data_IF_252701611200
#
_entry.id   IF_252701611200
#
_cell.length_a   1.000
_cell.length_b   1.000
_cell.length_c   1.000
_cell.angle_alpha   90.00
_cell.angle_beta   90.00
_cell.angle_gamma   90.00
#
_symmetry.space_group_name_H-M   'P 1'
#
loop_
_entity.id
_entity.type
_entity.pdbx_description
1 polymer ?
#
# COMPACT_ATOMS: atom_id res chain seq x y z
N UNK A 1 -24.82 -0.88 26.66
CA UNK A 1 -24.77 -0.41 25.20
C UNK A 1 -25.80 0.73 24.82
N UNK A 2 -26.14 1.72 24.72
CA UNK A 2 -27.04 2.13 24.03
C UNK A 2 -27.56 2.15 22.76
N UNK A 3 -28.88 2.13 22.37
CA UNK A 3 -29.40 1.74 20.77
C UNK A 3 -28.68 1.78 19.57
N UNK A 4 -28.10 3.63 19.86
CA UNK A 4 -27.63 4.33 18.76
C UNK A 4 -26.35 3.14 18.77
N UNK A 5 -25.43 3.47 19.86
CA UNK A 5 -23.90 2.71 19.48
C UNK A 5 -24.03 0.99 18.99
N UNK A 6 -24.81 0.83 19.22
CA UNK A 6 -25.22 -1.14 18.45
C UNK A 6 -25.43 -0.45 16.34
N UNK A 7 -26.56 0.55 16.68
CA UNK A 7 -26.72 0.73 14.81
C UNK A 7 -25.55 1.34 14.31
N UNK A 8 -24.54 2.22 14.93
CA UNK A 8 -23.56 2.61 14.42
C UNK A 8 -21.72 1.07 14.13
N UNK A 9 -22.23 0.27 15.10
CA UNK A 9 -21.16 -0.76 14.78
C UNK A 9 -22.09 -1.73 13.79
N UNK A 10 -23.33 -1.98 14.03
CA UNK A 10 -23.94 -2.65 12.72
C UNK A 10 -23.64 -2.07 11.24
N UNK A 11 -23.77 -1.10 11.23
CA UNK A 11 -23.26 -0.57 10.07
C UNK A 11 -22.19 -0.50 9.66
N UNK A 12 -20.91 0.15 10.51
CA UNK A 12 -19.70 -0.57 10.19
C UNK A 12 -19.17 -1.47 9.76
N UNK A 13 -20.16 -2.71 10.47
CA UNK A 13 -19.70 -4.22 10.01
C UNK A 13 -20.26 -4.51 8.90
N UNK A 14 -21.06 -3.78 8.35
CA UNK A 14 -21.96 -3.89 7.12
C UNK A 14 -21.17 -3.48 6.43
N UNK A 15 -20.59 -2.45 6.16
CA UNK A 15 -19.10 -1.60 5.14
C UNK A 15 -18.37 -2.60 4.99
N UNK A 16 -18.64 -3.83 5.15
CA UNK A 16 -17.25 -4.83 4.57
C UNK A 16 -16.55 -4.44 3.28
N UNK A 17 -17.77 -3.46 2.19
CA UNK A 17 -17.54 -3.38 0.78
C UNK A 17 -15.81 -2.64 0.58
N UNK A 18 -15.46 -1.83 1.34
CA UNK A 18 -14.07 -1.65 1.65
C UNK A 18 -13.19 -2.14 2.00
N UNK A 19 -13.38 -3.68 2.84
CA UNK A 19 -12.10 -4.46 3.46
C UNK A 19 -11.60 -5.32 2.55
N UNK A 20 -12.11 -5.63 1.58
CA UNK A 20 -11.44 -6.58 0.72
C UNK A 20 -10.63 -5.88 -0.52
N UNK A 21 -9.81 -5.29 0.11
CA UNK A 21 -8.49 -4.63 -0.93
C UNK A 21 -7.29 -5.30 -0.88
N UNK A 22 -7.27 -6.05 -2.21
CA UNK A 22 -6.24 -6.98 -2.25
C UNK A 22 -4.99 -6.08 -2.43
N UNK A 23 -3.53 -7.39 -2.16
CA UNK A 23 -2.37 -6.67 -3.02
C UNK A 23 -2.30 -6.32 -3.99
N UNK A 24 -2.98 -7.27 -5.17
CA UNK A 24 -3.27 -6.55 -6.82
C UNK A 24 -3.55 -5.71 -6.38
N UNK A 25 -5.10 -5.27 -6.29
CA UNK A 25 -5.84 -4.03 -5.91
C UNK A 25 -4.95 -2.70 -5.32
N UNK A 26 -3.82 -2.96 -4.55
CA UNK A 26 -2.97 -1.93 -4.18
C UNK A 26 -2.06 -1.65 -5.50
N UNK A 27 -1.32 -2.85 -5.82
CA UNK A 27 -0.02 -2.82 -7.24
C UNK A 27 -1.06 -1.62 -8.28
N UNK A 28 -1.86 -2.11 -8.75
CA UNK A 28 -2.80 -1.37 -9.92
C UNK A 28 -2.85 0.36 -9.17
N UNK A 29 -3.15 0.49 -8.30
CA UNK A 29 -3.68 1.74 -7.84
C UNK A 29 -2.45 2.60 -7.45
N UNK A 30 -1.29 2.03 -6.92
CA UNK A 30 0.00 2.87 -6.80
C UNK A 30 0.56 3.11 -8.44
N UNK A 31 0.14 1.96 -9.41
CA UNK A 31 1.08 2.56 -10.64
C UNK A 31 0.07 3.48 -11.13
N UNK A 32 -0.90 3.25 -11.40
CA UNK A 32 -2.13 4.51 -11.59
C UNK A 32 -1.72 5.72 -10.98
N UNK A 33 -1.77 5.96 -10.14
CA UNK A 33 -1.42 6.68 -8.79
C UNK A 33 -0.05 7.74 -9.11
N UNK A 34 1.09 6.91 -9.53
CA UNK A 34 2.68 7.22 -9.78
C UNK A 34 2.61 7.75 -11.30
N UNK A 35 1.65 7.41 -12.15
CA UNK A 35 1.62 7.45 -13.64
C UNK A 35 1.24 8.97 -13.84
N UNK A 36 0.00 9.12 -13.30
CA UNK A 36 -0.26 10.88 -13.13
C UNK A 36 0.65 11.57 -12.26
N UNK A 37 1.14 11.46 -11.02
CA UNK A 37 1.88 11.83 -10.12
C UNK A 37 3.07 11.39 -9.43
N UNK A 38 4.11 11.21 -9.64
CA UNK A 38 4.99 10.40 -9.23
C UNK A 38 5.28 10.97 -7.52
N UNK A 39 5.01 12.34 -7.15
CA UNK A 39 4.55 12.59 -5.90
C UNK A 39 4.03 12.16 -5.24
N UNK A 40 2.69 11.83 -5.41
CA UNK A 40 1.82 11.24 -4.53
C UNK A 40 1.92 10.59 -3.18
N UNK A 41 1.43 10.99 -2.49
CA UNK A 41 1.46 10.58 -1.02
C UNK A 41 0.59 9.47 -0.68
N UNK A 42 -0.28 9.01 -1.60
CA UNK A 42 -1.54 8.13 -1.03
C UNK A 42 -0.56 6.99 -1.75
N UNK A 43 0.17 6.94 -2.77
CA UNK A 43 0.96 6.00 -3.59
C UNK A 43 1.50 5.43 -2.39
N UNK A 44 2.44 6.45 -2.18
CA UNK A 44 3.36 6.29 -1.02
C UNK A 44 3.16 5.47 -0.04
N UNK A 45 1.95 6.24 0.79
CA UNK A 45 1.06 5.20 1.61
C UNK A 45 0.77 3.56 1.36
N UNK A 46 0.61 3.76 0.11
CA UNK A 46 0.09 2.48 0.09
C UNK A 46 0.88 1.17 -0.43
N UNK A 47 1.86 1.83 -0.75
CA UNK A 47 3.46 1.13 -0.29
C UNK A 47 4.02 0.91 0.83
N UNK A 48 3.79 1.80 1.28
CA UNK A 48 4.05 1.37 3.09
C UNK A 48 3.16 0.60 3.78
N UNK A 49 2.14 0.56 3.71
CA UNK A 49 0.70 -0.07 3.89
C UNK A 49 0.79 -1.83 3.76
N UNK A 50 1.18 -2.01 2.34
CA UNK A 50 1.08 -3.20 1.47
C UNK A 50 2.52 -3.86 1.43
N UNK A 51 3.88 -2.96 2.08
CA UNK A 51 5.01 -3.49 1.60
C UNK A 51 5.49 -3.83 0.57
N UNK A 52 5.26 -3.04 -0.57
CA UNK A 52 5.29 -3.43 -1.93
C UNK A 52 6.97 -3.20 -2.17
N UNK A 53 7.70 -4.46 -2.35
CA UNK A 53 8.81 -4.63 -3.05
C UNK A 53 8.81 -3.81 -4.19
N UNK A 54 10.39 -3.33 -4.82
CA UNK A 54 10.66 -2.35 -5.84
C UNK A 54 10.42 -3.18 -7.08
N UNK A 55 10.96 -4.89 -6.94
CA UNK A 55 10.49 -5.52 -8.17
C UNK A 55 8.98 -5.79 -8.25
N UNK A 56 8.26 -6.10 -7.49
CA UNK A 56 6.69 -6.39 -7.69
C UNK A 56 6.61 -4.77 -8.54
N UNK A 57 7.28 -3.90 -8.44
CA UNK A 57 6.61 -2.20 -8.60
C UNK A 57 7.43 -2.34 -10.32
N UNK A 58 8.33 -2.73 -10.54
CA UNK A 58 9.22 -2.95 -11.59
C UNK A 58 8.93 -3.94 -12.45
N UNK A 59 7.66 -5.37 -11.90
CA UNK A 59 7.18 -6.45 -13.14
C UNK A 59 5.99 -5.65 -13.85
N UNK A 60 5.22 -4.48 -12.86
CA UNK A 60 4.58 -4.00 -12.86
C UNK A 60 4.15 -2.94 -13.57
N UNK A 61 5.95 -2.24 -14.54
CA UNK A 61 5.64 -1.40 -15.71
C UNK A 61 5.93 -0.25 -15.17
N UNK A 62 6.19 -0.08 -13.80
CA UNK A 62 7.05 0.84 -13.47
C UNK A 62 8.09 1.43 -13.88
N UNK A 63 8.28 2.98 -14.40
CA UNK A 63 9.38 3.33 -15.04
C UNK A 63 10.42 3.01 -13.63
N UNK A 64 12.07 2.79 -14.53
CA UNK A 64 13.32 2.84 -13.19
C UNK A 64 13.53 4.33 -12.66
N UNK A 65 13.16 5.43 -13.61
CA UNK A 65 13.32 6.80 -12.47
C UNK A 65 12.42 7.10 -11.65
N UNK A 66 11.11 6.74 -11.48
CA UNK A 66 9.97 6.57 -10.87
C UNK A 66 10.35 5.59 -9.75
N UNK A 67 10.97 4.56 -9.64
CA UNK A 67 11.48 3.73 -9.11
C UNK A 67 12.58 4.11 -8.12
N UNK A 68 13.40 4.86 -8.31
CA UNK A 68 14.75 5.45 -8.19
C UNK A 68 14.24 6.77 -7.01
N UNK A 69 13.32 7.21 -7.29
CA UNK A 69 12.55 8.39 -6.41
C UNK A 69 12.11 7.82 -5.46
N UNK A 70 11.52 6.47 -5.31
CA UNK A 70 11.47 5.96 -4.22
C UNK A 70 12.44 5.06 -3.32
N UNK A 71 13.29 4.65 -3.73
CA UNK A 71 14.17 4.18 -3.69
C UNK A 71 14.59 4.29 -1.99
N UNK A 72 14.41 5.95 -1.51
CA UNK A 72 15.15 5.77 0.00
C UNK A 72 13.95 5.65 0.91
N UNK A 73 12.72 5.53 0.51
CA UNK A 73 11.22 4.86 0.63
C UNK A 73 11.22 3.14 1.34
N UNK A 74 11.74 2.57 0.06
CA UNK A 74 11.81 1.09 -0.05
C UNK A 74 12.54 0.62 0.36
N UNK A 75 14.02 1.55 0.67
CA UNK A 75 15.43 1.01 1.35
C UNK A 75 14.89 0.32 2.78
N UNK A 76 14.32 1.35 3.27
CA UNK A 76 13.81 1.59 5.11
C UNK A 76 13.33 0.00 5.46
N UNK A 77 12.29 -0.52 4.19
CA UNK A 77 12.17 -1.88 3.89
C UNK A 77 13.14 -3.30 4.28
N UNK A 78 13.60 -3.03 3.49
CA UNK A 78 14.70 -4.10 2.75
C UNK A 78 15.84 -4.22 4.26
N UNK A 79 16.02 -3.48 4.75
CA UNK A 79 16.75 -3.85 6.09
C UNK A 79 16.04 -3.90 7.04
N UNK A 80 14.59 -3.70 7.51
CA UNK A 80 13.99 -4.90 8.34
C UNK A 80 13.13 -5.79 7.98
N UNK A 81 13.23 -6.38 6.48
CA UNK A 81 13.61 -8.03 6.07
C UNK A 81 14.65 -8.56 6.41
N UNK A 82 15.63 -7.64 6.11
CA UNK A 82 16.97 -8.52 5.97
C UNK A 82 17.39 -9.33 7.63
N UNK A 83 16.83 -8.12 8.08
CA UNK A 83 17.17 -8.24 10.10
C UNK A 83 16.27 -9.39 10.48
N UNK A 84 15.12 -9.44 10.52
CA UNK A 84 14.51 -10.41 10.21
C UNK A 84 14.54 -11.93 9.60
N UNK A 85 15.32 -12.19 8.86
CA UNK A 85 15.57 -13.38 8.42
C UNK A 85 16.60 -13.91 8.52
N UNK A 86 17.60 -13.21 9.29
CA UNK A 86 19.03 -13.37 10.16
C UNK A 86 18.63 -14.08 11.88
N UNK A 87 17.20 -14.20 12.40
CA UNK A 87 16.79 -14.73 13.49
C UNK A 87 15.97 -15.70 13.14
#
# INVERSE_FOLDING_TARGET
MGKSKQRIIAKAKNDKSQLNFTRQDALASVIEDLTYNPASISAKKMITLFGLTAEELSEAGLSYEVLRSLDCLIGNFCSYNYTQSIK
#
